data_IF_350626810236
#
_entry.id   IF_350626810236
#
_cell.length_a   1.000
_cell.length_b   1.000
_cell.length_c   1.000
_cell.angle_alpha   90.00
_cell.angle_beta   90.00
_cell.angle_gamma   90.00
#
_symmetry.space_group_name_H-M   'P 1'
#
loop_
_entity.id
_entity.type
_entity.pdbx_description
1 polymer ?
#
# COMPACT_ATOMS: atom_id res chain seq x y z
N UNK A 1 -5.08 -42.14 50.67
CA UNK A 1 -3.92 -41.95 51.23
C UNK A 1 -2.68 -41.64 50.82
N UNK A 2 -1.94 -40.31 50.81
CA UNK A 2 -0.58 -40.79 51.73
C UNK A 2 -0.01 -41.11 50.14
N UNK A 3 1.13 -40.41 50.29
CA UNK A 3 1.97 -38.89 51.00
C UNK A 3 2.49 -38.08 49.45
N UNK A 4 2.99 -36.87 49.53
CA UNK A 4 4.28 -36.46 50.23
C UNK A 4 5.69 -37.14 50.18
N UNK A 5 7.01 -36.73 49.96
CA UNK A 5 7.39 -35.43 50.57
C UNK A 5 8.78 -34.95 49.13
N UNK A 6 9.21 -33.87 49.58
CA UNK A 6 9.87 -32.99 49.32
C UNK A 6 11.33 -32.67 49.68
N UNK A 7 11.88 -31.77 49.52
CA UNK A 7 13.64 -31.08 49.38
C UNK A 7 14.20 -31.60 48.27
N UNK A 8 15.28 -30.68 47.82
CA UNK A 8 15.78 -29.26 48.35
C UNK A 8 16.35 -28.63 47.23
N UNK A 9 15.99 -26.85 47.37
CA UNK A 9 16.32 -25.82 48.37
C UNK A 9 17.54 -25.86 48.87
N UNK A 10 18.31 -24.10 48.40
CA UNK A 10 19.86 -23.50 49.31
C UNK A 10 20.27 -23.25 48.47
N UNK A 11 21.57 -22.11 48.16
CA UNK A 11 21.56 -21.07 49.17
C UNK A 11 22.46 -20.34 47.76
N UNK A 12 22.66 -18.60 48.30
CA UNK A 12 22.50 -17.47 48.64
C UNK A 12 23.40 -16.35 48.53
N UNK A 13 22.79 -14.96 48.72
CA UNK A 13 23.48 -13.83 48.19
C UNK A 13 22.48 -12.89 47.37
N UNK A 14 22.26 -11.00 48.00
CA UNK A 14 22.77 -10.64 49.22
C UNK A 14 24.08 -9.95 48.84
N UNK A 15 24.20 -8.62 48.37
CA UNK A 15 24.11 -7.28 49.05
C UNK A 15 24.51 -6.21 48.01
N UNK A 16 23.79 -5.20 48.15
CA UNK A 16 24.05 -4.21 47.12
C UNK A 16 25.09 -3.05 47.37
N UNK A 17 25.17 -2.08 46.32
CA UNK A 17 26.27 -1.07 46.77
C UNK A 17 25.96 0.26 45.80
N UNK A 18 25.74 1.16 46.11
CA UNK A 18 25.24 2.74 45.54
C UNK A 18 26.39 3.59 44.66
N UNK A 19 25.71 4.60 44.31
CA UNK A 19 26.39 4.98 42.84
C UNK A 19 27.90 6.22 43.68
N UNK A 20 28.26 6.46 42.43
CA UNK A 20 29.28 7.85 42.47
C UNK A 20 29.18 8.45 41.07
N UNK A 21 28.99 9.89 41.40
CA UNK A 21 29.24 11.04 40.60
C UNK A 21 30.37 11.38 40.14
N UNK A 22 30.47 12.34 39.22
CA UNK A 22 32.07 12.86 39.04
C UNK A 22 31.40 14.69 39.04
N UNK A 23 31.93 15.68 40.29
CA UNK A 23 31.87 16.66 40.35
C UNK A 23 32.61 17.42 39.66
N UNK A 24 32.36 18.31 38.67
CA UNK A 24 33.80 19.36 38.11
C UNK A 24 33.22 21.05 37.84
N UNK A 25 33.34 21.50 39.11
CA UNK A 25 33.99 22.86 39.35
C UNK A 25 34.91 23.33 38.34
N UNK A 26 35.15 24.44 38.14
CA UNK A 26 34.49 25.86 37.72
C UNK A 26 35.06 26.46 36.88
N UNK A 27 34.85 27.75 36.42
CA UNK A 27 35.75 29.36 35.94
C UNK A 27 33.83 30.01 35.59
N UNK A 28 34.37 31.00 36.08
CA UNK A 28 33.74 32.60 35.77
C UNK A 28 35.08 33.59 36.38
N UNK A 29 34.70 34.51 35.36
CA UNK A 29 35.31 35.62 35.77
C UNK A 29 34.57 36.62 34.32
N UNK A 30 33.71 37.98 35.26
CA UNK A 30 33.48 39.22 34.75
C UNK A 30 34.45 39.97 35.40
N UNK A 31 35.21 41.42 34.47
CA UNK A 31 33.58 42.65 34.22
C UNK A 31 34.61 43.33 33.44
N UNK A 32 34.18 44.99 33.50
CA UNK A 32 33.84 45.45 32.10
C UNK A 32 34.33 47.00 31.83
N UNK A 33 33.99 47.82 30.97
CA UNK A 33 33.99 48.95 30.75
C UNK A 33 34.93 49.87 29.52
N UNK A 34 35.26 50.59 29.23
CA UNK A 34 34.70 51.90 28.51
C UNK A 34 35.77 52.88 28.99
N UNK A 35 35.74 54.52 28.56
CA UNK A 35 34.86 55.19 27.17
C UNK A 35 35.92 56.01 26.28
N UNK A 36 35.78 56.16 25.53
CA UNK A 36 35.52 58.05 24.77
C UNK A 36 34.79 58.81 24.11
N UNK A 37 34.46 59.63 24.43
CA UNK A 37 33.71 60.66 23.32
C UNK A 37 34.06 61.19 22.36
N UNK A 38 33.00 61.97 21.20
CA UNK A 38 33.42 63.01 20.54
C UNK A 38 31.82 63.39 20.03
N UNK A 39 31.74 64.57 19.98
CA UNK A 39 30.34 65.73 19.85
C UNK A 39 29.77 65.31 18.05
N UNK A 40 28.68 65.67 17.93
CA UNK A 40 28.60 65.08 16.12
C UNK A 40 28.00 66.80 15.56
N UNK A 41 27.24 66.70 14.79
CA UNK A 41 26.57 67.84 14.48
C UNK A 41 24.97 67.12 13.08
N UNK A 42 24.18 67.88 12.90
CA UNK A 42 23.19 67.72 12.26
C UNK A 42 23.19 68.97 11.39
N UNK A 43 22.70 68.57 10.30
CA UNK A 43 21.79 69.46 9.31
C UNK A 43 20.41 69.10 8.12
N UNK A 44 19.59 69.18 8.31
CA UNK A 44 18.67 69.88 6.93
C UNK A 44 17.78 68.68 6.10
N UNK A 45 16.34 68.70 6.32
CA UNK A 45 15.35 67.68 5.85
C UNK A 45 15.56 68.02 4.08
N UNK A 46 15.73 67.09 3.31
CA UNK A 46 14.97 67.40 1.78
C UNK A 46 13.93 66.26 1.76
N UNK A 47 12.62 66.90 0.80
CA UNK A 47 11.80 66.03 0.89
C UNK A 47 12.18 64.82 -0.56
N UNK A 48 11.18 63.68 -0.01
CA UNK A 48 10.87 62.61 -1.41
C UNK A 48 10.17 62.73 -2.61
N UNK A 49 10.91 63.05 -3.79
CA UNK A 49 9.80 63.34 -4.64
C UNK A 49 9.04 61.85 -5.07
N UNK A 50 8.13 61.58 -5.50
CA UNK A 50 6.89 60.51 -5.44
C UNK A 50 7.99 59.43 -6.40
N UNK A 51 7.93 58.36 -5.82
CA UNK A 51 8.63 57.08 -6.26
C UNK A 51 7.27 56.30 -7.05
N UNK A 52 7.85 56.05 -8.56
CA UNK A 52 7.24 55.68 -9.51
C UNK A 52 6.59 53.97 -8.71
N UNK A 53 5.07 53.51 -9.30
CA UNK A 53 4.26 52.78 -8.24
C UNK A 53 5.76 51.19 -9.22
N UNK A 54 6.42 50.78 -8.25
CA UNK A 54 7.20 49.42 -9.19
C UNK A 54 5.85 48.30 -9.45
N UNK A 55 5.56 48.10 -10.62
CA UNK A 55 4.91 46.64 -10.86
C UNK A 55 5.04 45.33 -9.79
N UNK A 56 4.48 44.81 -9.09
CA UNK A 56 4.56 43.39 -8.29
C UNK A 56 5.69 42.35 -9.71
N UNK A 57 6.28 42.38 -9.28
CA UNK A 57 7.15 41.23 -10.60
C UNK A 57 6.36 39.83 -9.81
N UNK A 58 5.61 39.61 -10.88
CA UNK A 58 4.58 38.26 -10.66
C UNK A 58 5.90 36.75 -10.72
N UNK A 59 6.18 36.61 -9.26
CA UNK A 59 6.84 35.59 -8.90
C UNK A 59 6.41 34.39 -9.91
N UNK A 60 7.15 33.41 -10.49
CA UNK A 60 7.05 32.43 -11.57
C UNK A 60 6.21 31.16 -10.37
N UNK A 61 5.37 30.81 -10.18
CA UNK A 61 4.28 29.13 -9.51
C UNK A 61 5.37 28.01 -9.03
N UNK A 62 5.53 27.87 -8.02
CA UNK A 62 6.45 27.14 -7.54
C UNK A 62 6.63 25.81 -7.85
N UNK A 63 7.89 25.78 -8.79
CA UNK A 63 7.97 24.63 -10.05
C UNK A 63 7.99 23.43 -8.62
N UNK A 64 8.10 23.40 -7.61
CA UNK A 64 7.54 21.82 -6.86
C UNK A 64 6.12 21.18 -6.67
N UNK A 65 5.40 22.60 -6.78
CA UNK A 65 4.07 22.01 -7.24
C UNK A 65 3.58 21.45 -8.25
N UNK A 66 4.30 22.03 -9.62
CA UNK A 66 3.94 21.20 -10.96
C UNK A 66 4.67 19.66 -10.70
N UNK A 67 6.07 19.29 -10.23
CA UNK A 67 6.66 18.12 -10.19
C UNK A 67 5.80 16.96 -9.27
N UNK A 68 5.16 17.71 -8.12
CA UNK A 68 4.74 16.60 -7.06
C UNK A 68 3.48 16.03 -8.27
N UNK A 69 2.54 17.30 -8.58
CA UNK A 69 1.32 16.56 -9.26
C UNK A 69 1.31 16.21 -10.44
N UNK A 70 2.64 15.98 -11.10
CA UNK A 70 2.74 15.08 -12.53
C UNK A 70 3.17 13.91 -11.86
N UNK A 71 4.32 13.37 -10.78
CA UNK A 71 4.41 12.29 -10.22
C UNK A 71 3.02 11.82 -9.68
N UNK A 72 1.94 11.94 -9.46
CA UNK A 72 0.74 11.48 -8.79
C UNK A 72 -0.03 11.20 -9.62
N UNK A 73 0.12 11.92 -10.76
CA UNK A 73 -0.42 11.49 -11.79
C UNK A 73 -0.15 10.20 -12.57
N UNK A 74 1.59 10.53 -12.92
CA UNK A 74 1.99 8.83 -13.40
C UNK A 74 1.37 7.35 -12.62
N UNK A 75 1.56 7.58 -11.18
CA UNK A 75 1.24 6.51 -10.26
C UNK A 75 -0.51 5.91 -10.75
N UNK A 76 -1.00 6.87 -10.72
CA UNK A 76 -2.42 6.64 -10.79
C UNK A 76 -2.78 6.05 -12.62
N UNK A 77 -1.97 6.76 -13.39
CA UNK A 77 -2.41 5.94 -14.82
C UNK A 77 -1.76 5.03 -14.60
N UNK A 78 -0.15 4.42 -14.45
CA UNK A 78 0.16 3.16 -13.96
C UNK A 78 -0.98 2.22 -13.52
N UNK A 79 -1.52 2.61 -12.61
CA UNK A 79 -2.48 1.77 -11.54
C UNK A 79 -3.36 1.31 -12.29
N UNK A 80 -3.80 2.29 -13.27
CA UNK A 80 -5.61 2.28 -13.68
C UNK A 80 -5.48 1.28 -15.25
N UNK A 81 -4.26 1.42 -15.98
CA UNK A 81 -3.67 1.08 -17.04
C UNK A 81 -3.41 -0.44 -16.82
N UNK A 82 -3.06 -0.45 -15.54
CA UNK A 82 -2.83 -2.49 -14.94
C UNK A 82 -3.81 -2.66 -14.95
N UNK A 83 -5.10 -2.06 -14.28
CA UNK A 83 -6.54 -2.33 -13.89
C UNK A 83 -7.45 -2.63 -15.28
N UNK A 84 -7.47 -1.97 -16.29
CA UNK A 84 -7.89 -2.04 -17.73
C UNK A 84 -7.46 -2.77 -17.94
N UNK A 85 -6.16 -3.45 -18.36
CA UNK A 85 -5.71 -4.52 -19.12
C UNK A 85 -5.97 -5.96 -18.65
N UNK A 86 -6.04 -5.52 -17.24
CA UNK A 86 -6.70 -6.98 -16.21
C UNK A 86 -8.49 -7.32 -16.25
N UNK A 87 -8.70 -6.32 -16.71
CA UNK A 87 -10.64 -6.30 -17.09
C UNK A 87 -10.36 -6.92 -18.38
N UNK A 88 -10.02 -6.07 -19.04
CA UNK A 88 -10.05 -6.80 -20.78
C UNK A 88 -9.71 -7.85 -20.95
N UNK A 89 -8.26 -8.26 -20.47
CA UNK A 89 -7.80 -9.83 -20.93
C UNK A 89 -8.54 -10.62 -19.75
N UNK A 90 -9.49 -10.91 -19.06
CA UNK A 90 -10.22 -12.14 -18.07
C UNK A 90 -11.95 -11.56 -19.00
N UNK A 91 -12.15 -10.18 -19.07
CA UNK A 91 -13.47 -10.12 -19.99
C UNK A 91 -13.37 -11.33 -21.63
N UNK A 92 -12.37 -11.14 -21.99
CA UNK A 92 -11.69 -11.58 -23.30
C UNK A 92 -11.77 -13.29 -22.99
N UNK A 93 -10.68 -13.69 -22.21
CA UNK A 93 -10.96 -14.67 -21.65
C UNK A 93 -12.31 -15.83 -21.34
N UNK A 94 -13.19 -14.74 -20.76
CA UNK A 94 -14.21 -15.57 -19.81
C UNK A 94 -15.39 -15.70 -21.12
N UNK A 95 -15.14 -14.68 -22.18
CA UNK A 95 -16.40 -14.58 -23.76
C UNK A 95 -15.70 -15.61 -24.27
N UNK A 96 -14.16 -16.06 -24.96
CA UNK A 96 -13.64 -17.07 -25.34
C UNK A 96 -14.45 -18.41 -24.70
N UNK A 97 -13.92 -18.13 -23.76
CA UNK A 97 -14.54 -19.54 -23.13
C UNK A 97 -16.04 -20.11 -23.18
N UNK A 98 -16.98 -19.36 -22.18
CA UNK A 98 -18.16 -19.47 -22.68
C UNK A 98 -19.15 -19.37 -24.27
N UNK A 99 -18.25 -19.04 -25.17
CA UNK A 99 -18.23 -19.19 -26.79
C UNK A 99 -18.28 -20.28 -27.34
N UNK A 100 -16.99 -21.44 -26.78
CA UNK A 100 -16.70 -22.79 -27.63
C UNK A 100 -16.39 -23.69 -26.58
N UNK A 101 -16.56 -23.44 -25.28
CA UNK A 101 -16.84 -24.78 -24.24
C UNK A 101 -17.81 -24.77 -23.55
N UNK A 102 -18.67 -25.95 -23.69
CA UNK A 102 -19.46 -26.38 -23.49
C UNK A 102 -19.38 -26.49 -21.71
N UNK A 103 -20.69 -25.82 -20.94
CA UNK A 103 -20.80 -25.69 -19.32
C UNK A 103 -20.39 -26.69 -18.85
N UNK A 104 -19.60 -27.14 -17.66
CA UNK A 104 -19.17 -28.15 -17.04
C UNK A 104 -18.57 -29.28 -17.73
N UNK A 105 -17.82 -29.29 -18.43
CA UNK A 105 -16.84 -29.66 -19.80
C UNK A 105 -15.23 -29.11 -19.67
N UNK A 106 -14.62 -30.17 -20.31
CA UNK A 106 -13.28 -29.82 -19.79
C UNK A 106 -12.25 -30.08 -21.22
N UNK A 107 -11.22 -29.09 -21.92
CA UNK A 107 -10.67 -29.57 -22.97
C UNK A 107 -9.29 -28.97 -22.63
N UNK A 108 -7.96 -29.57 -23.06
CA UNK A 108 -7.97 -30.84 -23.75
C UNK A 108 -8.13 -31.82 -22.31
N UNK A 109 -9.15 -32.73 -22.38
CA UNK A 109 -9.34 -33.91 -21.48
C UNK A 109 -8.13 -34.45 -21.03
N UNK A 110 -7.65 -34.62 -19.74
CA UNK A 110 -6.52 -35.62 -19.04
C UNK A 110 -5.27 -34.54 -19.44
N UNK A 111 -5.45 -33.57 -19.50
CA UNK A 111 -3.83 -32.83 -19.09
C UNK A 111 -3.86 -32.36 -18.21
N UNK A 112 -2.38 -32.17 -17.58
CA UNK A 112 -2.30 -31.39 -15.98
C UNK A 112 -2.68 -29.74 -16.06
N UNK A 113 -3.17 -28.93 -17.04
CA UNK A 113 -3.93 -27.93 -16.96
C UNK A 113 -4.96 -27.73 -17.88
N UNK A 114 -6.46 -27.69 -18.05
CA UNK A 114 -7.31 -27.97 -18.60
C UNK A 114 -8.36 -26.59 -19.03
N UNK A 115 -8.94 -26.08 -19.80
CA UNK A 115 -10.05 -25.61 -19.51
C UNK A 115 -11.21 -25.80 -19.57
N UNK A 116 -11.49 -25.34 -18.05
CA UNK A 116 -13.12 -26.31 -17.73
C UNK A 116 -13.96 -24.97 -17.21
N UNK A 117 -15.05 -24.95 -18.05
CA UNK A 117 -16.01 -23.90 -18.34
C UNK A 117 -17.01 -24.14 -16.81
N UNK A 118 -16.58 -23.41 -15.85
CA UNK A 118 -17.52 -23.62 -14.69
C UNK A 118 -18.50 -21.97 -14.23
N UNK A 119 -19.44 -22.11 -13.91
CA UNK A 119 -20.13 -21.11 -13.19
C UNK A 119 -20.51 -20.52 -11.95
N UNK A 120 -19.20 -20.24 -11.44
CA UNK A 120 -19.20 -20.13 -9.50
C UNK A 120 -20.40 -19.04 -9.27
N UNK A 121 -20.91 -19.65 -8.78
CA UNK A 121 -22.14 -18.69 -7.92
C UNK A 121 -21.64 -18.18 -6.43
N UNK A 122 -20.64 -18.57 -6.41
CA UNK A 122 -20.16 -19.01 -4.38
C UNK A 122 -20.82 -19.08 -3.35
N UNK A 123 -21.80 -19.74 -3.85
CA UNK A 123 -22.84 -20.79 -3.04
C UNK A 123 -23.00 -21.82 -3.79
N UNK A 124 -22.52 -23.21 -3.07
CA UNK A 124 -23.14 -24.66 -3.24
C UNK A 124 -24.59 -24.46 -3.56
N UNK A 125 -25.22 -24.47 -5.15
CA UNK A 125 -26.40 -24.34 -5.29
C UNK A 125 -27.51 -23.33 -4.60
N UNK A 126 -27.35 -22.17 -4.73
CA UNK A 126 -27.22 -21.23 -3.80
C UNK A 126 -27.99 -21.52 -2.67
N UNK A 127 -27.80 -22.11 -1.52
CA UNK A 127 -27.58 -22.74 -0.03
C UNK A 127 -27.42 -21.35 0.76
N UNK A 128 -26.53 -20.40 0.22
CA UNK A 128 -25.82 -19.45 0.78
C UNK A 128 -25.53 -18.64 -0.17
N UNK A 129 -26.13 -17.48 -0.53
CA UNK A 129 -26.33 -16.08 -1.21
C UNK A 129 -25.58 -15.43 -0.67
N UNK A 130 -25.50 -15.14 0.65
CA UNK A 130 -24.68 -14.22 1.58
C UNK A 130 -22.62 -14.32 0.58
N UNK A 131 -22.42 -15.07 0.59
CA UNK A 131 -21.09 -15.34 0.35
C UNK A 131 -20.89 -13.94 -1.23
N UNK A 132 -21.36 -14.11 -1.75
CA UNK A 132 -21.56 -13.29 -3.17
C UNK A 132 -21.42 -12.25 -2.66
N UNK A 133 -22.58 -11.81 -1.56
CA UNK A 133 -23.07 -10.20 -1.35
C UNK A 133 -21.49 -10.00 -0.12
N UNK A 134 -20.82 -10.64 0.50
CA UNK A 134 -19.39 -10.55 1.33
C UNK A 134 -18.33 -10.57 0.56
N UNK A 135 -18.51 -11.02 -0.95
CA UNK A 135 -17.59 -11.15 -1.77
C UNK A 135 -17.37 -9.51 -2.55
N UNK A 136 -18.85 -9.27 -2.60
CA UNK A 136 -19.38 -7.70 -2.79
C UNK A 136 -18.81 -6.66 -1.95
N UNK A 137 -18.98 -6.78 -0.74
CA UNK A 137 -18.69 -5.63 0.04
C UNK A 137 -16.92 -5.79 0.27
N UNK A 138 -16.15 -7.02 0.35
CA UNK A 138 -14.81 -7.03 0.99
C UNK A 138 -14.03 -6.42 -0.71
N UNK A 139 -14.79 -6.72 -2.13
CA UNK A 139 -14.25 -6.34 -3.07
C UNK A 139 -14.30 -4.64 -3.17
N UNK A 140 -15.72 -3.99 -2.83
CA UNK A 140 -16.23 -2.61 -2.83
C UNK A 140 -14.71 -2.02 -2.15
N UNK A 141 -14.72 -2.46 -0.54
CA UNK A 141 -13.21 -1.63 0.29
C UNK A 141 -12.52 -2.09 -0.50
N UNK A 142 -11.68 -3.13 -1.05
CA UNK A 142 -10.80 -3.15 -1.28
C UNK A 142 -10.40 -2.25 -2.47
N UNK A 143 -11.38 -2.14 -3.85
CA UNK A 143 -11.08 -1.18 -4.54
C UNK A 143 -11.24 0.71 -4.33
N UNK A 144 -12.06 0.81 -3.30
CA UNK A 144 -11.79 2.42 -2.37
C UNK A 144 -11.08 2.55 -1.36
N UNK A 145 -10.24 0.97 -0.81
CA UNK A 145 -8.59 1.61 -0.43
C UNK A 145 -7.78 1.39 -1.30
N UNK A 146 -7.66 0.82 -2.35
CA UNK A 146 -6.69 1.12 -3.26
C UNK A 146 -6.76 2.44 -4.14
N UNK A 147 -7.98 2.73 -4.75
CA UNK A 147 -7.80 4.05 -5.46
C UNK A 147 -7.60 5.56 -4.28
N UNK A 148 -7.68 5.36 -2.79
CA UNK A 148 -7.84 6.05 -2.32
C UNK A 148 -6.07 6.29 -1.55
N UNK A 149 -5.59 5.20 -1.47
CA UNK A 149 -4.18 5.33 -0.62
C UNK A 149 -3.12 4.43 -1.68
N UNK A 150 -3.68 3.73 -2.51
CA UNK A 150 -2.52 2.76 -3.59
C UNK A 150 -1.66 3.53 -4.05
N UNK A 151 -1.69 4.70 -4.87
CA UNK A 151 -0.62 5.72 -5.37
C UNK A 151 0.38 6.67 -4.06
N UNK A 152 -0.34 6.62 -3.15
CA UNK A 152 0.59 7.27 -1.73
C UNK A 152 1.45 6.30 -1.17
N UNK A 153 1.30 4.62 -0.89
CA UNK A 153 1.39 4.33 -0.16
C UNK A 153 3.30 3.93 -0.49
N UNK A 154 3.61 4.47 -1.67
CA UNK A 154 4.72 4.86 -1.85
C UNK A 154 5.30 3.18 -2.16
N UNK A 155 6.97 3.04 -3.11
CA UNK A 155 7.28 1.71 -3.62
C UNK A 155 7.27 2.00 -5.25
N UNK A 156 8.16 0.75 -5.83
CA UNK A 156 8.15 0.81 -7.48
C UNK A 156 6.95 0.33 -8.02
N UNK A 157 7.47 1.20 -9.91
CA UNK A 157 6.53 -0.09 -10.62
C UNK A 157 5.95 -1.47 -10.16
N UNK A 158 6.32 -2.29 -9.66
CA UNK A 158 6.10 -3.48 -9.41
C UNK A 158 4.77 -3.17 -8.59
N UNK A 159 5.20 -2.43 -7.37
CA UNK A 159 3.50 -2.12 -6.55
C UNK A 159 2.56 -1.62 -7.46
N UNK A 160 2.68 -0.89 -8.21
CA UNK A 160 1.88 0.18 -8.92
C UNK A 160 0.91 -1.48 -9.86
N UNK A 161 1.58 -1.94 -10.54
CA UNK A 161 1.36 -3.23 -10.89
C UNK A 161 0.79 -4.37 -10.34
N UNK A 162 0.82 -3.92 -8.97
CA UNK A 162 0.49 -5.35 -8.41
C UNK A 162 -0.91 -4.65 -7.35
N UNK A 163 -0.93 -3.56 -7.48
CA UNK A 163 -2.41 -2.51 -6.93
C UNK A 163 -2.98 -2.73 -8.33
N UNK A 164 -2.94 -2.34 -9.24
CA UNK A 164 -3.84 -2.53 -10.28
C UNK A 164 -4.36 -3.89 -11.02
N UNK A 165 -3.55 -4.67 -10.50
CA UNK A 165 -3.71 -6.32 -10.77
C UNK A 165 -4.70 -6.29 -9.60
N UNK A 166 -4.58 -6.14 -8.33
CA UNK A 166 -5.79 -6.46 -7.24
C UNK A 166 -7.17 -5.79 -8.07
N UNK A 167 -6.75 -4.19 -8.12
CA UNK A 167 -7.95 -3.71 -8.56
C UNK A 167 -8.63 -4.32 -9.44
N UNK A 168 -8.01 -4.47 -10.78
CA UNK A 168 -8.66 -5.19 -12.37
C UNK A 168 -9.05 -6.26 -12.07
N UNK A 169 -8.53 -6.96 -10.95
CA UNK A 169 -9.34 -8.60 -10.88
C UNK A 169 -10.26 -8.51 -9.99
N UNK A 170 -10.35 -7.45 -9.07
CA UNK A 170 -11.40 -7.45 -7.62
C UNK A 170 -12.98 -6.33 -8.69
N UNK A 171 -12.45 -5.60 -9.48
CA UNK A 171 -13.64 -5.20 -10.53
C UNK A 171 -14.16 -6.03 -11.54
N UNK A 172 -13.48 -6.94 -12.36
CA UNK A 172 -13.45 -8.35 -13.08
C UNK A 172 -14.74 -8.86 -12.31
N UNK A 173 -14.53 -10.08 -11.44
CA UNK A 173 -14.66 -10.50 -10.75
C UNK A 173 -16.28 -9.95 -9.73
N UNK A 174 -16.40 -8.65 -9.72
CA UNK A 174 -17.45 -8.06 -8.93
C UNK A 174 -18.03 -7.80 -10.30
N UNK A 175 -17.92 -6.98 -11.29
CA UNK A 175 -18.74 -6.99 -12.72
C UNK A 175 -19.70 -8.24 -13.42
N UNK A 176 -19.28 -9.77 -13.01
CA UNK A 176 -19.81 -10.87 -13.29
C UNK A 176 -20.51 -11.14 -12.57
N UNK A 177 -20.45 -11.10 -11.32
CA UNK A 177 -21.62 -11.13 -9.71
C UNK A 177 -22.61 -10.16 -10.02
N UNK A 178 -22.38 -8.79 -10.03
CA UNK A 178 -23.38 -7.92 -10.51
C UNK A 178 -24.38 -8.13 -11.77
N UNK A 179 -24.04 -8.42 -12.80
CA UNK A 179 -24.53 -8.56 -13.77
C UNK A 179 -25.18 -9.80 -14.53
N UNK A 180 -24.38 -11.13 -13.74
CA UNK A 180 -24.90 -12.51 -14.53
C UNK A 180 -25.10 -13.14 -13.25
N UNK A 181 -24.53 -13.25 -11.98
CA UNK A 181 -24.90 -13.45 -10.41
C UNK A 181 -23.73 -14.52 -10.14
N UNK A 182 -23.11 -14.47 -11.46
CA UNK A 182 -21.56 -15.79 -10.82
C UNK A 182 -20.38 -15.21 -11.76
N UNK A 183 -19.44 -15.98 -11.68
CA UNK A 183 -18.29 -15.74 -12.10
C UNK A 183 -17.92 -17.18 -13.24
N UNK A 184 -16.96 -16.74 -14.70
CA UNK A 184 -16.75 -17.51 -15.83
C UNK A 184 -15.35 -18.24 -14.76
N UNK A 185 -15.59 -19.53 -14.30
CA UNK A 185 -13.93 -20.17 -13.91
C UNK A 185 -14.25 -20.74 -15.45
N UNK A 186 -11.97 -20.91 -15.34
CA UNK A 186 -11.92 -22.05 -16.39
C UNK A 186 -10.67 -22.18 -16.68
N UNK A 187 -9.75 -22.07 -15.59
CA UNK A 187 -7.99 -22.63 -15.43
C UNK A 187 -8.02 -23.45 -14.36
N UNK A 188 -8.10 -25.05 -14.70
CA UNK A 188 -8.02 -26.22 -14.14
C UNK A 188 -6.63 -27.07 -13.55
N UNK A 189 -5.96 -26.33 -12.72
CA UNK A 189 -4.77 -26.85 -12.92
C UNK A 189 -4.26 -28.20 -12.49
N UNK A 190 -5.16 -29.02 -12.24
CA UNK A 190 -5.02 -31.05 -11.91
C UNK A 190 -4.39 -31.23 -10.87
N UNK A 191 -3.04 -30.78 -10.46
CA UNK A 191 -1.84 -31.20 -9.93
C UNK A 191 -1.82 -30.51 -8.62
N UNK A 192 -2.72 -29.58 -7.96
CA UNK A 192 -3.08 -29.20 -6.73
C UNK A 192 -4.44 -28.87 -6.27
N UNK A 193 -4.61 -28.96 -5.31
CA UNK A 193 -5.97 -29.18 -4.41
C UNK A 193 -6.77 -27.40 -4.81
N UNK A 194 -6.48 -26.62 -5.88
CA UNK A 194 -6.50 -25.35 -5.92
C UNK A 194 -8.14 -24.82 -6.68
N UNK A 195 -8.64 -24.64 -6.57
CA UNK A 195 -10.24 -24.30 -7.11
C UNK A 195 -9.92 -23.75 -8.67
N UNK A 196 -10.72 -23.80 -9.56
CA UNK A 196 -10.84 -23.55 -10.53
C UNK A 196 -10.60 -22.56 -10.80
N UNK A 197 -9.89 -21.42 -11.31
CA UNK A 197 -9.76 -20.02 -11.63
C UNK A 197 -10.04 -19.36 -12.95
N UNK A 198 -10.25 -17.99 -12.69
CA UNK A 198 -10.00 -16.65 -13.66
C UNK A 198 -8.63 -16.22 -13.53
N UNK A 199 -8.49 -14.91 -15.08
CA UNK A 199 -7.66 -14.44 -14.91
C UNK A 199 -7.85 -12.96 -13.91
N UNK A 200 -8.62 -12.52 -13.62
CA UNK A 200 -8.64 -11.89 -12.11
C UNK A 200 -8.38 -12.24 -11.01
N UNK A 201 -8.62 -13.37 -10.78
CA UNK A 201 -7.85 -14.10 -9.68
C UNK A 201 -6.23 -14.50 -9.56
N UNK A 202 -5.86 -14.52 -10.98
CA UNK A 202 -4.08 -14.30 -11.55
C UNK A 202 -3.55 -13.05 -10.69
N UNK A 203 -4.79 -11.75 -11.16
CA UNK A 203 -4.54 -10.65 -11.23
C UNK A 203 -4.47 -10.37 -8.98
N UNK A 204 -5.18 -10.38 -8.62
CA UNK A 204 -5.76 -10.60 -7.19
C UNK A 204 -4.73 -11.28 -6.38
N UNK A 205 -3.59 -12.91 -6.76
CA UNK A 205 -3.35 -13.29 -5.91
C UNK A 205 -2.03 -13.15 -6.39
N UNK A 206 -1.29 -12.61 -8.17
CA UNK A 206 -0.16 -12.52 -8.09
C UNK A 206 0.19 -11.03 -7.72
N UNK A 207 -0.89 -9.92 -7.12
CA UNK A 207 -0.71 -8.81 -6.73
C UNK A 207 -0.65 -8.92 -5.58
N UNK A 208 -1.51 -9.61 -4.74
CA UNK A 208 -1.40 -9.91 -3.38
C UNK A 208 0.09 -10.25 -2.48
N UNK A 209 0.80 -11.45 -3.03
CA UNK A 209 1.85 -12.05 -3.06
C UNK A 209 3.34 -10.62 -3.28
N UNK A 210 3.23 -10.07 -4.54
CA UNK A 210 4.02 -9.04 -3.91
C UNK A 210 3.98 -7.89 -3.69
N UNK A 211 2.78 -7.16 -3.07
CA UNK A 211 2.01 -6.80 -2.35
C UNK A 211 2.61 -7.29 -0.42
N UNK A 212 2.54 -8.55 -0.05
CA UNK A 212 3.13 -9.41 1.05
C UNK A 212 4.51 -9.28 0.93
N UNK A 213 5.17 -9.52 0.09
CA UNK A 213 6.77 -9.75 -0.30
C UNK A 213 7.71 -8.32 -0.09
N UNK A 214 7.00 -7.80 -0.31
CA UNK A 214 7.49 -6.04 0.07
C UNK A 214 7.29 -5.70 0.75
N UNK A 215 6.23 -6.28 2.04
CA UNK A 215 6.00 -5.54 3.01
C UNK A 215 7.36 -6.30 4.09
N UNK A 216 7.76 -7.61 3.72
CA UNK A 216 8.74 -8.15 4.33
C UNK A 216 10.10 -8.17 4.22
N UNK A 217 10.15 -7.33 3.53
CA UNK A 217 11.82 -7.05 2.85
C UNK A 217 11.91 -5.51 4.18
N UNK A 218 10.93 -4.87 3.78
CA UNK A 218 11.08 -3.50 4.62
C UNK A 218 10.95 -3.70 5.84
N UNK A 219 10.22 -4.87 6.84
CA UNK A 219 10.30 -5.51 8.06
C UNK A 219 11.81 -5.63 8.71
N UNK A 220 12.71 -6.68 7.95
CA UNK A 220 14.01 -6.94 7.57
C UNK A 220 14.82 -5.88 7.42
N UNK A 221 14.52 -4.88 6.80
CA UNK A 221 15.33 -3.75 6.52
C UNK A 221 15.21 -2.54 8.11
N UNK A 222 14.46 -3.13 8.52
CA UNK A 222 13.78 -1.87 10.20
C UNK A 222 14.70 -2.77 11.12
N UNK A 223 14.91 -4.69 10.92
CA UNK A 223 15.28 -4.85 11.86
C UNK A 223 16.65 -4.76 11.85
N UNK A 224 17.78 -4.27 11.00
CA UNK A 224 19.22 -4.48 10.83
C UNK A 224 19.35 -3.43 10.57
N UNK A 225 18.79 -2.01 11.18
CA UNK A 225 19.82 -0.83 11.68
C UNK A 225 19.29 0.05 12.99
#
# INVERSE_FOLDING_TARGET
MVGESRRGALLAGREPLTPTEPTGTADGQSNPAEPSMVVGEEPVAAHPGPAAPTHPETAPPPSGRVRSLRSTRRRYAILLTTAVVVIALDHLSKWLVSTHVVLDTQVPAGSPVTIHYIQNSGAAFGLFPQFDFLYLVVAAIVIVYILLYGPSMGGGLLRLLALGGILGGSISNGIDRLVQGYVVDFIDTHFWLFQIFNVADMGIVGGMLVVVYQLGIRHDSQAAG
#
